data_IF_027092625163
#
_entry.id   IF_027092625163
#
_cell.length_a   1.000
_cell.length_b   1.000
_cell.length_c   1.000
_cell.angle_alpha   90.00
_cell.angle_beta   90.00
_cell.angle_gamma   90.00
#
_symmetry.space_group_name_H-M   'P 1'
#
loop_
_entity.id
_entity.type
_entity.pdbx_description
1 polymer ?
#
# COMPACT_ATOMS: atom_id res chain seq x y z
N UNK A 1 6.56 -19.44 14.56
CA UNK A 1 5.62 -18.28 15.29
C UNK A 1 4.25 -18.50 14.87
N UNK A 2 3.47 -18.71 16.07
CA UNK A 2 2.11 -18.90 15.32
C UNK A 2 1.41 -17.83 16.16
N UNK A 3 1.10 -16.57 15.34
CA UNK A 3 0.38 -15.54 15.97
C UNK A 3 -1.37 -16.34 15.75
N UNK A 4 -2.16 -16.28 17.06
CA UNK A 4 -3.79 -16.73 17.12
C UNK A 4 -4.06 -15.39 16.54
N UNK A 5 -5.27 -15.52 15.91
CA UNK A 5 -6.22 -14.40 15.47
C UNK A 5 -6.73 -13.78 17.12
N UNK A 6 -6.21 -12.84 17.64
CA UNK A 6 -7.16 -12.24 18.42
C UNK A 6 -7.69 -10.93 18.35
N UNK A 7 -9.51 -11.91 17.81
CA UNK A 7 -10.12 -10.81 17.57
C UNK A 7 -10.94 -10.07 18.70
N UNK A 8 -10.36 -9.33 19.43
CA UNK A 8 -11.30 -8.72 20.68
C UNK A 8 -10.01 -7.47 20.55
N UNK A 9 -10.05 -6.20 19.52
CA UNK A 9 -9.21 -5.02 19.41
C UNK A 9 -10.58 -4.33 18.79
N UNK A 10 -10.87 -3.15 19.79
CA UNK A 10 -11.62 -2.23 19.22
C UNK A 10 -10.38 -1.43 18.73
N UNK A 11 -10.58 -1.57 17.02
CA UNK A 11 -9.26 -1.04 16.36
C UNK A 11 -9.03 0.74 16.33
N UNK A 12 -8.80 1.26 16.85
CA UNK A 12 -8.87 2.40 17.02
C UNK A 12 -7.40 2.50 15.93
N UNK A 13 -7.81 3.93 15.52
CA UNK A 13 -6.99 4.51 14.10
C UNK A 13 -5.74 5.10 13.85
N UNK A 14 -5.12 4.30 15.53
CA UNK A 14 -3.83 4.28 16.00
C UNK A 14 -3.25 3.14 15.23
N UNK A 15 -4.38 1.86 15.69
CA UNK A 15 -3.81 1.02 16.19
C UNK A 15 -3.37 -0.05 14.73
N UNK A 16 -4.47 0.66 13.96
CA UNK A 16 -3.84 0.33 12.70
C UNK A 16 -3.35 0.91 11.49
N UNK A 17 -3.14 2.42 11.79
CA UNK A 17 -1.82 2.60 11.47
C UNK A 17 -0.60 2.21 11.86
N UNK A 18 -0.20 1.49 12.54
CA UNK A 18 0.97 0.73 13.69
C UNK A 18 0.93 -0.60 13.11
N UNK A 19 -0.27 -1.40 12.77
CA UNK A 19 -0.57 -2.37 12.24
C UNK A 19 -0.02 -2.36 10.17
N UNK A 20 -0.65 -1.39 9.78
CA UNK A 20 -0.22 -1.28 8.27
C UNK A 20 1.38 -0.93 7.99
N UNK A 21 1.55 -0.27 8.82
CA UNK A 21 3.31 -0.01 9.04
C UNK A 21 3.98 -1.24 9.21
N UNK A 22 3.89 -1.86 10.10
CA UNK A 22 4.48 -3.05 10.41
C UNK A 22 4.28 -4.36 9.44
N UNK A 23 3.56 -4.52 8.78
CA UNK A 23 2.70 -5.50 8.01
C UNK A 23 3.98 -4.48 6.35
N UNK A 24 3.51 -3.24 6.29
CA UNK A 24 4.53 -2.60 5.28
C UNK A 24 6.39 -3.00 5.20
N UNK A 25 6.46 -2.87 6.37
CA UNK A 25 7.87 -2.70 6.77
C UNK A 25 8.23 -4.16 6.47
N UNK A 26 7.44 -5.23 6.88
CA UNK A 26 8.42 -6.52 6.60
C UNK A 26 8.20 -6.79 4.92
N UNK A 27 6.84 -6.87 4.82
CA UNK A 27 7.18 -6.97 3.17
C UNK A 27 8.16 -6.04 2.32
N UNK A 28 8.73 -5.00 2.52
CA UNK A 28 9.95 -4.42 2.53
C UNK A 28 10.57 -4.85 2.10
N UNK A 29 11.59 -5.65 3.49
CA UNK A 29 12.17 -6.27 4.10
C UNK A 29 12.13 -7.42 3.67
N UNK A 30 11.54 -8.07 2.72
CA UNK A 30 11.51 -9.07 1.90
C UNK A 30 11.65 -9.17 0.77
N UNK A 31 12.31 -8.19 0.20
CA UNK A 31 12.18 -7.10 -1.08
C UNK A 31 10.83 -7.37 -2.58
N UNK A 32 9.58 -7.05 -1.36
CA UNK A 32 8.67 -7.31 -2.61
C UNK A 32 7.96 -6.04 -2.91
N UNK A 33 7.87 -5.23 -3.62
CA UNK A 33 7.44 -4.75 -4.41
C UNK A 33 5.54 -4.05 -4.16
N UNK A 34 5.71 -3.07 -2.92
CA UNK A 34 4.04 -2.80 -2.39
C UNK A 34 3.64 -1.41 -3.55
N UNK A 35 2.68 -1.83 -4.51
CA UNK A 35 2.15 -0.55 -4.95
C UNK A 35 0.43 -0.41 -3.87
N UNK A 36 0.00 0.85 -3.70
CA UNK A 36 -0.75 1.56 -2.73
C UNK A 36 -1.82 2.55 -3.35
N UNK A 37 -3.52 2.09 -3.65
CA UNK A 37 -3.88 3.30 -4.39
C UNK A 37 -4.55 3.88 -3.13
N UNK A 38 -4.50 4.90 -3.22
CA UNK A 38 -5.05 6.10 -2.16
C UNK A 38 -6.65 6.59 -2.80
N UNK A 39 -8.05 5.86 -2.22
CA UNK A 39 -8.99 6.13 -2.92
C UNK A 39 -9.68 7.23 -2.20
N UNK A 40 -10.16 8.17 -2.54
CA UNK A 40 -10.19 9.61 -1.97
C UNK A 40 -9.92 9.64 -0.52
N UNK A 41 -8.64 9.30 -0.21
CA UNK A 41 -8.25 9.70 0.80
C UNK A 41 -7.48 10.78 1.11
N UNK A 42 -7.53 11.98 2.28
CA UNK A 42 -6.79 12.98 2.67
C UNK A 42 -6.09 12.63 3.75
N UNK A 43 -4.69 13.81 4.46
CA UNK A 43 -4.13 14.15 5.64
C UNK A 43 -3.79 12.51 5.74
N UNK A 44 -3.46 12.37 6.64
CA UNK A 44 -2.89 10.98 7.09
C UNK A 44 -2.93 9.62 6.81
N UNK A 45 -3.94 9.60 6.23
CA UNK A 45 -4.64 8.32 5.47
C UNK A 45 -3.43 8.28 3.68
N UNK A 46 -2.93 9.27 2.96
CA UNK A 46 -2.40 9.38 2.27
C UNK A 46 -1.03 9.59 2.54
N UNK A 47 -0.41 10.08 3.76
CA UNK A 47 1.08 9.63 4.04
C UNK A 47 1.01 8.28 4.78
N UNK A 48 0.53 7.72 5.21
CA UNK A 48 0.49 6.12 6.12
C UNK A 48 0.73 5.13 4.73
N UNK A 49 -0.55 5.68 3.39
CA UNK A 49 -0.57 5.17 2.38
C UNK A 49 0.93 5.35 1.64
N UNK A 50 1.51 6.47 1.38
CA UNK A 50 2.41 6.58 0.80
C UNK A 50 3.87 5.94 1.56
N UNK A 51 4.27 5.88 2.74
CA UNK A 51 4.96 5.13 3.32
C UNK A 51 4.80 3.64 3.53
N UNK A 52 3.58 3.38 3.15
CA UNK A 52 3.70 1.64 2.99
C UNK A 52 4.01 1.47 1.07
N UNK A 53 3.87 2.16 0.43
CA UNK A 53 4.17 2.23 -0.94
C UNK A 53 6.41 1.80 -0.60
N UNK A 54 6.59 1.06 -1.81
CA UNK A 54 8.03 1.01 -1.93
C UNK A 54 8.74 1.96 -2.03
N UNK A 55 8.19 2.44 -2.85
CA UNK A 55 8.69 4.23 -2.99
C UNK A 55 7.63 5.55 -3.53
N UNK A 56 7.61 6.65 -3.10
CA UNK A 56 6.25 7.65 -3.05
C UNK A 56 6.12 7.37 -4.67
N UNK A 57 6.85 7.09 -5.78
CA UNK A 57 6.81 6.46 -6.70
C UNK A 57 5.56 5.07 -6.96
N UNK A 58 5.41 4.34 -6.17
CA UNK A 58 4.48 3.74 -5.93
C UNK A 58 2.95 3.71 -5.66
N UNK A 59 2.98 4.84 -5.02
CA UNK A 59 1.55 5.90 -4.29
C UNK A 59 0.87 6.12 -6.06
N UNK A 60 -0.72 5.73 -6.06
CA UNK A 60 -1.05 6.04 -6.93
C UNK A 60 -2.56 6.65 -6.29
N UNK A 61 -2.84 8.29 -6.01
CA UNK A 61 -3.87 8.67 -5.75
C UNK A 61 -4.91 8.46 -6.47
N UNK A 62 -6.26 7.99 -5.75
CA UNK A 62 -7.43 7.63 -7.00
C UNK A 62 -8.82 7.87 -6.44
N UNK A 63 -9.52 8.75 -7.58
CA UNK A 63 -10.90 9.28 -6.85
C UNK A 63 -12.22 8.85 -8.33
N UNK A 64 -13.02 8.95 -7.42
CA UNK A 64 -14.28 8.31 -8.45
C UNK A 64 -13.74 7.52 -9.79
N UNK A 65 -13.96 7.70 -11.05
CA UNK A 65 -13.16 6.74 -12.15
C UNK A 65 -12.10 6.55 -12.25
N UNK A 66 -11.04 7.25 -11.76
CA UNK A 66 -9.85 7.23 -11.54
C UNK A 66 -8.99 6.40 -11.34
N UNK A 67 -10.02 5.04 -10.60
CA UNK A 67 -9.05 3.72 -10.17
C UNK A 67 -8.85 2.84 -11.00
N UNK A 68 -8.90 3.02 -12.19
CA UNK A 68 -9.04 1.85 -13.64
C UNK A 68 -7.77 2.95 -14.19
N UNK A 69 -7.46 3.94 -14.17
CA UNK A 69 -5.64 4.80 -14.10
C UNK A 69 -5.08 3.84 -13.50
N UNK A 70 -5.12 4.42 -11.83
CA UNK A 70 -4.15 3.76 -10.73
C UNK A 70 -3.53 2.29 -11.59
N UNK A 71 -4.71 1.52 -11.34
CA UNK A 71 -4.71 -0.30 -12.12
C UNK A 71 -3.69 0.07 -13.58
N UNK A 72 -4.38 0.87 -14.60
CA UNK A 72 -3.11 0.69 -15.85
C UNK A 72 -2.13 1.07 -15.60
N UNK A 73 -1.49 2.46 -14.28
CA UNK A 73 -0.40 2.50 -14.71
C UNK A 73 0.82 1.77 -13.85
N UNK A 74 0.27 1.12 -12.73
CA UNK A 74 0.70 -0.20 -12.54
C UNK A 74 0.88 -1.45 -13.09
N UNK A 75 -0.32 -1.92 -14.27
CA UNK A 75 -0.35 -2.95 -15.26
C UNK A 75 1.18 -2.85 -16.07
N UNK A 76 1.17 -1.21 -16.32
CA UNK A 76 2.39 -0.47 -17.26
C UNK A 76 3.94 -0.42 -16.66
N UNK A 77 3.97 -0.43 -14.98
CA UNK A 77 5.27 -0.26 -14.58
C UNK A 77 5.75 -1.35 -14.19
N UNK A 78 4.57 -2.67 -14.38
CA UNK A 78 5.02 -4.40 -14.32
C UNK A 78 5.70 -4.79 -15.56
N UNK A 79 4.74 -3.92 -16.62
CA UNK A 79 5.17 -4.42 -18.15
C UNK A 79 6.56 -4.07 -18.56
N UNK A 80 7.03 -2.79 -18.12
CA UNK A 80 8.48 -1.99 -17.91
C UNK A 80 9.38 -3.29 -17.78
N UNK A 81 9.29 -3.78 -16.02
CA UNK A 81 10.32 -4.64 -16.00
C UNK A 81 10.44 -5.85 -16.44
N UNK A 82 9.58 -6.17 -17.83
CA UNK A 82 9.25 -7.68 -18.35
C UNK A 82 9.99 -6.85 -20.02
N UNK A 83 10.23 -6.13 -19.89
CA UNK A 83 11.30 -5.18 -21.73
C UNK A 83 12.57 -5.12 -21.56
N UNK A 84 12.89 -4.75 -20.00
CA UNK A 84 14.39 -4.67 -19.90
C UNK A 84 15.30 -6.23 -19.98
N UNK A 85 14.64 -7.25 -20.53
CA UNK A 85 15.34 -8.48 -20.59
C UNK A 85 15.59 -8.72 -22.14
#
# INVERSE_FOLDING_TARGET
>A
MTQAPDNKQIINSTDTAKMLSSVCTAVKASGITIFTNGFEVSGNATTQMTNCATSPGHYYPASGSGLGGAFKSISTSIKKLRQTQ
#
